data_IF_820183160033
#
_entry.id   IF_820183160033
#
_cell.length_a   1.000
_cell.length_b   1.000
_cell.length_c   1.000
_cell.angle_alpha   90.00
_cell.angle_beta   90.00
_cell.angle_gamma   90.00
#
_symmetry.space_group_name_H-M   'P 1'
#
loop_
_entity.id
_entity.type
_entity.pdbx_description
1 polymer ?
#
# COMPACT_ATOMS: atom_id res chain seq x y z
N UNK A 1 -0.58 -0.26 -30.65
CA UNK A 1 -0.10 -1.24 -29.41
C UNK A 1 0.21 -0.66 -28.40
N UNK A 2 -0.45 -1.04 -27.03
CA UNK A 2 -0.67 -0.05 -26.22
C UNK A 2 -0.23 -1.14 -24.96
N UNK A 3 0.67 -0.83 -24.63
CA UNK A 3 0.76 -1.44 -23.00
C UNK A 3 0.26 -0.33 -21.92
N UNK A 4 -0.72 -0.93 -21.13
CA UNK A 4 -0.90 0.25 -19.55
C UNK A 4 0.00 0.06 -18.59
N UNK A 5 0.51 0.73 -18.18
CA UNK A 5 1.38 0.55 -16.52
C UNK A 5 0.58 1.76 -16.22
N UNK A 6 0.71 0.73 -14.69
CA UNK A 6 -0.18 1.89 -13.52
C UNK A 6 0.29 2.00 -12.88
N UNK A 7 1.55 2.59 -12.15
CA UNK A 7 1.81 2.51 -10.79
C UNK A 7 3.46 2.26 -10.81
N UNK A 8 4.09 2.36 -11.95
CA UNK A 8 5.78 2.19 -11.83
C UNK A 8 6.61 3.64 -11.15
N UNK A 9 7.31 3.84 -10.66
CA UNK A 9 8.38 4.90 -10.17
C UNK A 9 9.12 5.17 -12.27
N UNK A 10 8.99 6.48 -12.49
CA UNK A 10 9.94 6.62 -13.58
C UNK A 10 11.47 6.02 -13.63
N UNK A 11 11.88 5.90 -12.28
CA UNK A 11 13.11 5.46 -12.09
C UNK A 11 13.50 3.44 -12.55
N UNK A 12 12.50 3.06 -12.58
CA UNK A 12 12.36 1.38 -12.83
C UNK A 12 12.51 1.51 -14.14
N UNK A 13 12.19 2.30 -15.22
CA UNK A 13 11.88 2.10 -16.51
C UNK A 13 12.70 2.79 -17.36
N UNK A 14 13.95 2.22 -17.15
CA UNK A 14 15.34 2.70 -18.30
C UNK A 14 14.40 1.38 -19.41
N UNK A 15 14.48 2.97 -20.67
CA UNK A 15 14.46 2.14 -22.04
C UNK A 15 15.41 1.41 -22.77
N UNK A 16 16.53 1.29 -22.52
CA UNK A 16 17.73 -0.02 -23.09
C UNK A 16 17.59 -1.00 -22.00
N UNK A 17 16.22 -1.32 -21.02
CA UNK A 17 16.16 -2.90 -20.48
C UNK A 17 14.79 -3.12 -21.08
N UNK A 18 14.45 -3.20 -21.69
CA UNK A 18 13.01 -3.13 -22.64
C UNK A 18 13.16 -3.17 -24.00
N UNK A 19 13.19 -4.83 -24.70
CA UNK A 19 12.95 -4.40 -26.07
C UNK A 19 11.58 -3.32 -26.32
N UNK A 20 11.73 -2.96 -27.62
CA UNK A 20 10.67 -1.98 -27.85
C UNK A 20 9.37 -2.09 -28.56
N UNK A 21 9.01 -3.33 -28.74
CA UNK A 21 8.07 -4.64 -28.58
C UNK A 21 7.03 -4.70 -27.25
N UNK A 22 7.77 -3.88 -26.05
CA UNK A 22 7.15 -4.13 -24.81
C UNK A 22 6.77 -3.25 -24.60
N UNK A 23 6.38 -1.71 -24.57
CA UNK A 23 7.18 -0.89 -24.21
C UNK A 23 5.92 0.37 -25.03
N UNK A 24 4.91 0.87 -24.37
CA UNK A 24 3.96 2.28 -24.62
C UNK A 24 3.84 2.74 -22.77
N UNK A 25 4.56 3.78 -22.21
CA UNK A 25 4.14 4.41 -20.70
C UNK A 25 3.02 5.37 -21.09
N UNK A 26 1.98 4.90 -20.60
CA UNK A 26 1.21 6.17 -20.98
C UNK A 26 1.07 6.67 -19.16
N UNK A 27 1.76 7.81 -19.00
CA UNK A 27 1.40 8.59 -18.26
C UNK A 27 0.02 8.84 -17.69
N UNK A 28 -0.68 7.99 -16.81
CA UNK A 28 -2.16 8.10 -16.55
C UNK A 28 -2.71 7.00 -15.79
N UNK A 29 -3.34 7.61 -14.56
CA UNK A 29 -4.33 6.64 -13.58
C UNK A 29 -3.18 6.83 -12.39
N UNK A 30 -3.43 7.96 -11.53
CA UNK A 30 -2.89 7.41 -10.02
C UNK A 30 -4.13 6.59 -9.84
N UNK A 31 -3.81 5.62 -9.18
CA UNK A 31 -4.76 4.52 -8.38
C UNK A 31 -4.80 5.27 -7.16
N UNK A 32 -5.43 6.26 -6.25
CA UNK A 32 -5.66 6.39 -4.82
C UNK A 32 -5.47 5.32 -4.05
N UNK A 33 -4.50 5.30 -3.20
CA UNK A 33 -4.18 4.04 -2.10
C UNK A 33 -4.03 2.75 -2.65
N UNK A 34 -3.10 2.65 -3.95
CA UNK A 34 -2.47 1.46 -3.83
C UNK A 34 -1.09 1.74 -3.78
N UNK A 35 -0.18 1.37 -3.07
CA UNK A 35 1.66 1.49 -3.10
C UNK A 35 2.61 0.26 -3.61
N UNK A 36 1.43 -0.20 -4.50
CA UNK A 36 2.09 -1.39 -4.89
C UNK A 36 3.29 -1.67 -6.57
N UNK A 37 4.06 -2.07 -6.91
CA UNK A 37 4.18 -1.97 -7.85
C UNK A 37 3.46 -3.02 -9.03
N UNK A 38 2.41 -2.64 -9.44
CA UNK A 38 1.54 -3.57 -10.65
C UNK A 38 2.15 -3.49 -12.02
N UNK A 39 2.30 -4.71 -12.55
CA UNK A 39 2.51 -4.71 -14.23
C UNK A 39 1.78 -5.62 -14.58
N UNK A 40 1.16 -5.11 -15.55
CA UNK A 40 0.10 -5.56 -16.38
C UNK A 40 0.29 -6.10 -17.83
N UNK A 41 0.80 -7.14 -18.15
CA UNK A 41 1.44 -7.71 -19.59
C UNK A 41 -0.19 -8.00 -20.10
N UNK A 42 -0.47 -7.42 -21.35
CA UNK A 42 -1.10 -7.63 -22.65
C UNK A 42 -0.51 -8.96 -23.48
N UNK A 43 -1.44 -9.64 -23.44
CA UNK A 43 -0.98 -11.11 -24.47
C UNK A 43 -1.98 -10.59 -25.92
N UNK A 44 -1.44 -10.53 -27.13
CA UNK A 44 -1.96 -10.61 -28.50
C UNK A 44 -2.48 -11.82 -29.27
N UNK A 45 -2.18 -13.16 -28.47
CA UNK A 45 -2.23 -14.17 -28.87
C UNK A 45 -0.79 -14.75 -29.48
N UNK A 46 0.38 -14.44 -29.00
CA UNK A 46 1.51 -14.69 -29.31
C UNK A 46 1.90 -15.88 -29.05
N UNK A 47 2.63 -17.38 -29.30
CA UNK A 47 3.06 -18.33 -28.73
C UNK A 47 3.23 -18.15 -27.64
N UNK A 48 2.86 -19.66 -26.41
CA UNK A 48 2.79 -19.89 -24.79
C UNK A 48 4.60 -19.54 -24.44
N UNK A 49 5.29 -19.87 -25.26
CA UNK A 49 6.82 -19.71 -25.30
C UNK A 49 6.97 -17.80 -24.89
N UNK A 50 6.34 -17.24 -25.93
CA UNK A 50 6.69 -15.51 -25.65
C UNK A 50 5.91 -15.16 -24.58
N UNK A 51 5.06 -15.81 -24.06
CA UNK A 51 4.14 -15.31 -23.08
C UNK A 51 5.05 -15.89 -21.71
N UNK A 52 4.68 -16.72 -21.49
CA UNK A 52 6.01 -17.40 -20.43
C UNK A 52 6.85 -16.52 -20.22
N UNK A 53 8.15 -16.45 -20.99
CA UNK A 53 9.34 -15.54 -21.12
C UNK A 53 8.81 -14.15 -20.83
N UNK A 54 7.89 -13.02 -21.64
CA UNK A 54 7.41 -12.09 -20.70
C UNK A 54 7.05 -11.94 -19.39
N UNK A 55 5.89 -13.07 -19.07
CA UNK A 55 5.73 -13.01 -17.53
C UNK A 55 6.76 -13.11 -16.99
N UNK A 56 7.92 -14.15 -17.12
CA UNK A 56 9.31 -14.18 -16.29
C UNK A 56 10.13 -12.52 -16.11
N UNK A 57 10.04 -12.32 -17.28
CA UNK A 57 10.78 -10.58 -17.43
C UNK A 57 9.76 -9.83 -16.17
N UNK A 58 8.83 -9.76 -16.68
CA UNK A 58 7.78 -9.46 -15.54
C UNK A 58 7.70 -9.23 -14.17
N UNK A 59 7.78 -10.42 -13.58
CA UNK A 59 8.16 -11.17 -12.38
C UNK A 59 9.18 -10.75 -12.18
N UNK A 60 10.47 -10.63 -12.76
CA UNK A 60 11.91 -10.09 -12.94
C UNK A 60 12.11 -8.83 -12.36
N UNK A 61 10.62 -8.28 -12.56
CA UNK A 61 10.63 -7.03 -12.55
C UNK A 61 10.58 -6.45 -11.22
N UNK A 62 8.76 -7.34 -10.90
CA UNK A 62 8.34 -7.19 -9.41
C UNK A 62 9.39 -8.50 -8.46
N UNK A 63 10.95 -7.89 -8.37
CA UNK A 63 11.95 -8.28 -7.58
C UNK A 63 11.56 -8.38 -5.91
N UNK A 64 10.68 -7.89 -5.74
CA UNK A 64 9.96 -7.43 -4.33
C UNK A 64 8.58 -7.42 -4.00
N UNK A 65 7.79 -8.34 -4.47
CA UNK A 65 6.77 -7.94 -4.05
C UNK A 65 5.82 -7.24 -5.57
N UNK A 66 4.54 -7.49 -5.41
CA UNK A 66 3.61 -6.72 -6.79
C UNK A 66 2.37 -7.56 -6.88
N UNK A 67 1.41 -6.94 -8.07
CA UNK A 67 0.63 -7.48 -8.94
C UNK A 67 1.23 -7.62 -9.93
N UNK A 68 0.85 -8.92 -10.31
CA UNK A 68 1.29 -9.12 -11.94
C UNK A 68 -0.34 -9.59 -12.63
N UNK A 69 -0.37 -8.83 -13.31
CA UNK A 69 -1.79 -8.90 -14.23
C UNK A 69 -1.69 -8.99 -15.94
N UNK A 70 -2.20 -10.22 -16.40
CA UNK A 70 -2.73 -10.08 -17.71
C UNK A 70 -3.27 -9.91 -18.09
N UNK A 71 -3.73 -9.38 -19.28
CA UNK A 71 -4.76 -9.16 -20.18
C UNK A 71 -4.73 -9.40 -21.04
N UNK A 72 -5.70 -10.50 -21.64
CA UNK A 72 -5.85 -11.16 -23.07
C UNK A 72 -6.50 -10.36 -23.58
N UNK A 73 -6.43 -10.23 -24.69
CA UNK A 73 -7.85 -9.72 -25.63
C UNK A 73 -8.31 -10.92 -26.42
N UNK A 74 -9.26 -10.67 -26.65
CA UNK A 74 -10.72 -11.82 -27.27
C UNK A 74 -10.18 -11.78 -29.08
N UNK A 75 -10.59 -13.30 -29.51
CA UNK A 75 -10.88 -14.12 -28.64
C UNK A 75 -10.04 -15.02 -27.73
N UNK A 76 -10.43 -14.82 -26.72
CA UNK A 76 -9.84 -15.86 -25.35
C UNK A 76 -10.42 -17.43 -25.97
N UNK A 77 -9.31 -18.34 -26.28
CA UNK A 77 -9.39 -19.74 -26.78
C UNK A 77 -11.09 -19.96 -26.01
N UNK A 78 -11.28 -20.64 -26.72
CA UNK A 78 -12.70 -20.95 -25.96
C UNK A 78 -12.18 -22.44 -25.03
N UNK A 79 -11.36 -23.40 -25.49
CA UNK A 79 -10.32 -24.54 -25.19
C UNK A 79 -9.11 -23.63 -24.20
N UNK A 80 -9.18 -22.54 -23.23
CA UNK A 80 -7.98 -21.62 -22.56
C UNK A 80 -7.48 -23.06 -21.68
N UNK A 81 -7.48 -24.37 -21.54
CA UNK A 81 -6.85 -24.95 -20.50
C UNK A 81 -5.45 -24.75 -21.15
N UNK A 82 -4.16 -24.18 -20.20
CA UNK A 82 -4.05 -23.90 -18.59
C UNK A 82 -3.79 -22.52 -18.94
N UNK A 83 -4.53 -21.30 -18.87
CA UNK A 83 -3.94 -20.38 -17.88
C UNK A 83 -3.28 -20.34 -16.50
N UNK A 84 -4.40 -21.34 -15.95
CA UNK A 84 -3.57 -21.58 -14.98
C UNK A 84 -2.61 -22.27 -14.64
N UNK A 85 -1.90 -23.03 -15.30
CA UNK A 85 -0.73 -23.94 -15.54
C UNK A 85 0.73 -23.16 -15.97
N UNK A 86 0.03 -22.08 -16.96
CA UNK A 86 0.78 -21.26 -17.39
C UNK A 86 1.51 -20.31 -15.83
N UNK A 87 -0.07 -19.75 -15.50
CA UNK A 87 0.07 -18.74 -14.19
C UNK A 87 0.45 -19.36 -13.07
N UNK A 88 0.33 -21.08 -12.60
CA UNK A 88 0.84 -21.83 -11.49
C UNK A 88 2.15 -21.35 -10.98
N UNK A 89 3.79 -20.93 -11.87
CA UNK A 89 4.63 -20.47 -11.32
C UNK A 89 4.81 -19.55 -10.51
N UNK A 90 3.63 -18.66 -10.64
CA UNK A 90 3.46 -17.12 -9.98
C UNK A 90 2.49 -16.85 -9.19
N UNK A 91 1.31 -18.41 -9.01
CA UNK A 91 0.96 -17.97 -7.72
C UNK A 91 -0.67 -18.87 -8.44
N UNK A 92 -1.61 -19.05 -7.40
CA UNK A 92 -2.72 -19.50 -8.04
C UNK A 92 -3.64 -18.08 -8.23
N UNK A 93 -4.02 -18.51 -9.76
CA UNK A 93 -4.86 -17.13 -9.91
C UNK A 93 -6.29 -16.79 -9.12
N UNK A 94 -6.31 -15.95 -8.31
CA UNK A 94 -7.28 -15.21 -7.42
C UNK A 94 -8.94 -14.62 -8.08
N UNK A 95 -8.40 -13.52 -9.09
CA UNK A 95 -9.66 -13.07 -10.04
C UNK A 95 -9.58 -13.19 -11.46
N UNK A 96 -10.09 -13.57 -11.43
CA UNK A 96 -10.71 -13.49 -13.00
C UNK A 96 -11.66 -12.56 -13.57
N UNK A 97 -10.95 -11.34 -14.09
CA UNK A 97 -12.29 -10.36 -14.78
C UNK A 97 -12.33 -10.02 -16.46
N UNK A 98 -13.61 -10.07 -16.41
CA UNK A 98 -13.87 -9.67 -18.00
C UNK A 98 -13.71 -7.94 -18.17
N UNK A 99 -12.53 -7.84 -18.98
CA UNK A 99 -12.64 -5.93 -19.48
C UNK A 99 -14.30 -6.04 -20.36
N UNK A 100 -14.28 -4.77 -20.74
CA UNK A 100 -15.20 -3.96 -21.23
C UNK A 100 -15.25 -4.29 -22.40
N UNK A 101 -14.34 -4.64 -22.93
CA UNK A 101 -13.88 -5.04 -24.60
C UNK A 101 -13.49 -7.04 -24.62
N UNK A 102 -13.95 -7.21 -23.73
CA UNK A 102 -13.88 -8.79 -24.04
C UNK A 102 -12.57 -9.35 -23.53
N UNK A 103 -11.62 -8.90 -23.14
CA UNK A 103 -10.48 -9.10 -23.02
C UNK A 103 -10.80 -9.67 -21.35
N UNK A 104 -9.53 -10.66 -21.42
CA UNK A 104 -9.71 -11.38 -19.64
C UNK A 104 -8.39 -10.89 -18.82
N UNK A 105 -8.77 -10.52 -17.94
CA UNK A 105 -7.82 -9.99 -16.85
C UNK A 105 -7.69 -10.99 -15.86
N UNK A 106 -6.63 -11.49 -15.90
CA UNK A 106 -6.19 -12.19 -14.43
C UNK A 106 -5.03 -11.82 -13.73
N UNK A 107 -5.36 -11.70 -12.73
CA UNK A 107 -4.65 -11.61 -11.24
C UNK A 107 -4.04 -12.29 -10.84
N UNK A 108 -2.47 -12.04 -11.00
CA UNK A 108 -1.60 -13.35 -9.79
C UNK A 108 -0.29 -12.63 -9.41
N UNK A 109 -1.25 -13.02 -7.99
CA UNK A 109 0.00 -12.33 -7.08
C UNK A 109 0.78 -13.26 -6.22
N UNK A 110 2.31 -12.61 -6.65
CA UNK A 110 3.38 -13.98 -6.26
C UNK A 110 3.54 -14.13 -5.22
N UNK A 111 3.03 -15.18 -5.12
CA UNK A 111 2.87 -16.22 -3.18
C UNK A 111 3.96 -17.04 -3.57
N UNK A 112 5.61 -16.96 -3.34
CA UNK A 112 6.92 -17.20 -2.76
C UNK A 112 6.56 -16.76 -2.00
N UNK A 113 5.33 -17.53 -0.33
CA UNK A 113 5.54 -17.46 0.19
C UNK A 113 7.18 -17.44 1.75
N UNK A 114 7.45 -16.56 2.17
CA UNK A 114 8.59 -16.85 3.39
C UNK A 114 9.40 -15.86 3.34
N UNK A 115 10.40 -15.41 2.33
CA UNK A 115 11.18 -14.21 2.65
C UNK A 115 11.23 -13.63 1.55
N UNK A 116 10.91 -12.36 1.84
CA UNK A 116 11.80 -11.06 1.29
C UNK A 116 10.58 -9.88 0.22
N UNK A 117 9.88 -9.37 0.55
CA UNK A 117 9.94 -7.99 0.38
C UNK A 117 10.14 -7.10 1.05
N UNK A 118 11.60 -6.92 1.28
CA UNK A 118 12.16 -5.94 1.89
C UNK A 118 12.38 -4.35 1.60
N UNK A 119 11.86 -4.01 0.23
CA UNK A 119 12.12 -3.09 -0.77
C UNK A 119 10.69 -2.31 -0.69
N UNK A 120 9.58 -3.08 -0.69
CA UNK A 120 8.27 -2.38 -0.44
C UNK A 120 8.26 -1.90 1.10
N UNK A 121 8.60 -3.08 1.89
CA UNK A 121 8.81 -2.35 3.61
C UNK A 121 9.83 -1.25 3.35
N UNK A 122 10.38 -0.81 2.81
CA UNK A 122 11.24 0.04 2.90
C UNK A 122 10.65 1.35 2.29
N UNK A 123 10.05 1.12 1.24
CA UNK A 123 9.08 1.96 0.89
C UNK A 123 7.84 2.63 1.81
N UNK A 124 6.93 1.78 2.18
CA UNK A 124 6.00 1.98 3.33
C UNK A 124 7.34 2.75 4.23
N UNK A 125 8.11 2.28 4.70
CA UNK A 125 9.18 3.69 6.21
C UNK A 125 8.80 4.41 5.46
N UNK A 126 9.56 5.01 4.57
CA UNK A 126 9.89 6.13 3.27
C UNK A 126 9.04 6.84 3.65
N UNK A 127 7.67 6.33 2.95
CA UNK A 127 6.10 6.79 3.26
C UNK A 127 6.12 7.33 4.52
N UNK A 128 6.02 6.44 5.07
CA UNK A 128 5.51 6.96 6.62
C UNK A 128 6.43 7.87 7.19
N UNK A 129 8.10 7.89 6.87
CA UNK A 129 8.70 8.73 7.41
C UNK A 129 8.65 10.12 6.58
N UNK A 130 8.30 10.31 5.45
CA UNK A 130 8.10 11.38 4.64
C UNK A 130 6.77 12.30 4.70
N UNK A 131 5.75 11.37 5.54
CA UNK A 131 4.62 11.90 5.65
C UNK A 131 3.97 13.28 7.24
N UNK A 132 5.50 13.29 7.99
CA UNK A 132 5.87 13.91 8.79
C UNK A 132 5.93 15.42 7.94
N UNK A 133 6.80 15.56 7.04
CA UNK A 133 7.45 17.08 6.57
C UNK A 133 6.19 17.13 5.68
N UNK A 134 5.41 15.90 4.79
CA UNK A 134 4.16 16.57 4.75
C UNK A 134 2.80 17.37 5.38
N UNK A 135 3.11 16.76 6.17
CA UNK A 135 1.78 17.03 7.10
C UNK A 135 2.25 18.56 7.89
N UNK A 136 3.39 18.50 7.96
CA UNK A 136 4.22 19.75 8.62
C UNK A 136 3.84 20.93 7.60
N UNK A 137 4.02 20.85 6.35
CA UNK A 137 3.54 21.33 5.61
C UNK A 137 2.32 21.81 5.07
N UNK A 138 1.44 20.86 5.07
CA UNK A 138 -0.11 21.41 5.10
C UNK A 138 -0.64 22.43 5.78
N UNK A 139 0.31 22.29 7.28
CA UNK A 139 -0.32 22.47 8.74
C UNK A 139 0.21 24.09 8.87
N UNK A 140 1.24 24.24 8.10
CA UNK A 140 2.13 25.38 8.45
C UNK A 140 1.92 26.94 8.11
N UNK A 141 0.48 27.50 7.38
CA UNK A 141 -0.01 28.10 7.31
C UNK A 141 -1.66 28.20 7.97
N UNK A 142 -1.54 27.27 8.49
CA UNK A 142 -3.29 27.52 9.38
C UNK A 142 -3.43 27.77 10.52
N UNK A 143 -4.37 28.81 10.64
CA UNK A 143 -4.53 29.39 11.78
C UNK A 143 -5.70 28.31 12.59
N UNK A 144 -5.56 28.57 14.05
CA UNK A 144 -6.14 27.45 15.19
C UNK A 144 -7.50 27.77 15.03
N UNK A 145 -8.34 28.51 14.56
CA UNK A 145 -9.48 28.83 14.09
C UNK A 145 -10.02 27.91 12.86
N UNK A 146 -9.20 27.99 11.71
CA UNK A 146 -9.77 27.15 11.22
C UNK A 146 -9.42 26.06 11.14
N UNK A 147 -8.73 25.76 11.51
CA UNK A 147 -7.90 24.01 12.12
C UNK A 147 -9.06 23.79 12.88
N UNK A 148 -9.86 24.15 13.82
CA UNK A 148 -10.54 23.80 14.94
C UNK A 148 -12.31 23.35 14.29
N UNK A 149 -12.14 24.22 13.22
CA UNK A 149 -13.51 24.50 12.86
C UNK A 149 -13.94 22.72 11.87
N UNK A 150 -15.25 22.38 12.62
CA UNK A 150 -15.87 21.27 12.20
C UNK A 150 -16.97 21.74 11.25
N UNK A 151 -16.82 20.39 9.70
CA UNK A 151 -18.09 20.80 9.22
C UNK A 151 -19.45 20.06 9.91
N UNK A 152 -20.42 20.14 9.29
CA UNK A 152 -21.76 19.46 9.77
C UNK A 152 -21.69 18.00 9.62
N UNK A 153 -21.33 17.59 8.72
CA UNK A 153 -21.03 16.33 8.81
C UNK A 153 -19.80 15.42 8.98
N UNK A 154 -18.66 16.11 9.69
CA UNK A 154 -17.50 15.63 9.64
C UNK A 154 -16.83 16.35 10.42
N UNK A 155 -15.69 16.19 10.52
CA UNK A 155 -14.03 15.98 11.50
C UNK A 155 -13.28 17.40 11.13
N UNK A 156 -13.01 18.12 12.54
CA UNK A 156 -12.24 19.31 11.89
C UNK A 156 -10.51 19.15 12.03
N UNK A 157 -9.71 19.46 11.42
CA UNK A 157 -8.52 19.06 10.84
C UNK A 157 -7.67 19.14 11.73
N UNK A 158 -7.74 19.58 13.52
CA UNK A 158 -7.30 18.76 14.40
C UNK A 158 -7.94 17.54 14.84
N UNK A 159 -8.97 17.17 14.77
CA UNK A 159 -9.15 15.79 15.48
C UNK A 159 -8.94 14.67 13.99
N UNK A 160 -8.75 15.19 12.75
CA UNK A 160 -8.15 13.94 11.57
C UNK A 160 -6.60 14.13 12.52
N UNK A 161 -5.76 15.39 12.28
CA UNK A 161 -4.31 15.23 12.72
C UNK A 161 -4.06 14.64 14.02
N UNK A 162 -4.69 14.93 15.42
CA UNK A 162 -5.03 14.29 16.20
C UNK A 162 -4.70 11.84 16.34
N UNK A 163 -5.59 11.97 15.51
CA UNK A 163 -6.26 10.95 15.07
C UNK A 163 -5.12 10.09 14.08
N UNK A 164 -4.19 10.49 13.38
CA UNK A 164 -2.99 9.96 12.81
C UNK A 164 -1.82 9.87 13.97
N UNK A 165 -1.77 10.30 14.88
CA UNK A 165 -0.85 10.51 16.21
C UNK A 165 -1.12 9.36 17.34
N UNK A 166 -2.63 9.14 16.95
CA UNK A 166 -3.70 7.69 17.89
C UNK A 166 -3.16 6.47 17.02
N UNK A 167 -3.39 6.70 16.01
CA UNK A 167 -3.38 5.36 15.50
C UNK A 167 -2.13 4.49 14.82
N UNK A 168 -1.08 5.82 15.38
CA UNK A 168 0.51 5.63 14.94
C UNK A 168 0.58 4.91 16.61
N UNK A 169 0.60 5.34 17.94
CA UNK A 169 0.90 5.60 19.06
C UNK A 169 0.54 3.85 19.75
N UNK A 170 -1.42 3.71 19.64
CA UNK A 170 -2.09 3.60 20.25
C UNK A 170 -2.87 2.47 19.75
N UNK A 171 -2.35 2.62 17.77
CA UNK A 171 -3.11 1.33 16.78
C UNK A 171 -1.83 0.65 16.32
N UNK A 172 -1.13 1.02 15.55
CA UNK A 172 -0.13 0.43 14.50
C UNK A 172 1.37 -0.13 15.41
N UNK A 173 1.61 0.77 16.20
CA UNK A 173 2.84 1.05 17.12
C UNK A 173 2.60 -0.34 17.99
N UNK A 174 1.60 0.02 19.02
CA UNK A 174 1.29 -0.92 20.02
C UNK A 174 1.15 -2.42 19.22
N UNK A 175 0.36 -2.22 18.42
CA UNK A 175 0.11 -4.12 17.87
C UNK A 175 1.79 -4.38 17.67
N UNK A 176 2.11 -4.06 16.48
CA UNK A 176 3.94 -4.32 16.26
C UNK A 176 4.72 -4.83 17.58
N UNK A 177 4.64 -3.80 18.76
CA UNK A 177 4.77 -4.04 20.08
C UNK A 177 4.46 -5.51 20.50
N UNK A 178 3.47 -5.32 20.94
CA UNK A 178 2.65 -6.74 20.94
C UNK A 178 3.06 -7.87 20.54
N UNK A 179 3.02 -7.94 19.31
CA UNK A 179 3.57 -9.17 18.47
C UNK A 179 4.94 -9.81 18.77
N UNK A 180 5.84 -8.35 18.74
CA UNK A 180 7.29 -8.53 18.94
C UNK A 180 7.91 -9.08 20.08
N UNK A 181 6.82 -8.74 21.59
CA UNK A 181 7.40 -9.10 22.88
C UNK A 181 6.34 -10.49 22.99
N UNK A 182 5.56 -10.66 22.16
CA UNK A 182 4.58 -11.89 22.66
C UNK A 182 3.74 -11.82 23.76
N UNK A 183 3.37 -10.89 23.77
CA UNK A 183 2.41 -10.15 24.84
C UNK A 183 0.93 -10.76 24.59
N UNK A 184 0.39 -11.06 25.26
CA UNK A 184 -1.38 -11.62 25.04
C UNK A 184 -2.15 -10.12 24.34
N UNK A 185 -1.33 -8.90 24.92
CA UNK A 185 -2.22 -7.76 23.73
C UNK A 185 -2.19 -8.18 22.76
N UNK A 186 -1.15 -8.61 22.00
CA UNK A 186 -1.19 -9.19 20.30
C UNK A 186 -2.09 -10.03 19.98
N UNK A 187 -3.61 -10.35 20.97
CA UNK A 187 -4.36 -11.09 20.57
C UNK A 187 -5.87 -10.41 20.95
N UNK A 188 -5.58 -8.95 21.03
CA UNK A 188 -7.08 -8.19 21.15
C UNK A 188 -6.81 -7.30 20.36
N UNK A 189 -7.82 -6.96 19.25
CA UNK A 189 -7.88 -5.63 18.28
C UNK A 189 -7.45 -4.57 18.99
N UNK A 190 -7.09 -3.12 18.46
CA UNK A 190 -7.24 -1.80 18.83
C UNK A 190 -8.55 -1.47 18.34
N UNK A 191 -9.24 -0.87 18.85
CA UNK A 191 -10.78 -0.33 18.00
C UNK A 191 -10.18 1.33 17.63
N UNK A 192 -9.65 1.31 16.43
CA UNK A 192 -9.34 2.72 15.91
C UNK A 192 -10.47 3.32 15.99
N UNK A 193 -11.84 3.26 15.54
CA UNK A 193 -12.46 4.23 15.62
C UNK A 193 -12.80 4.77 17.13
N UNK A 194 -12.58 3.94 18.01
CA UNK A 194 -13.44 4.38 19.43
C UNK A 194 -12.00 5.33 19.90
N UNK A 195 -10.89 5.04 19.54
CA UNK A 195 -9.85 6.49 19.53
C UNK A 195 -10.11 7.39 19.23
N UNK A 196 -10.69 7.48 17.58
CA UNK A 196 -11.17 8.66 17.70
C UNK A 196 -12.18 9.52 18.14
N UNK A 197 -13.46 9.12 18.95
CA UNK A 197 -14.32 9.85 19.72
C UNK A 197 -13.94 10.05 21.11
N UNK A 198 -12.72 9.42 21.79
CA UNK A 198 -12.26 9.39 22.87
C UNK A 198 -11.83 10.63 23.26
N UNK A 199 -11.05 10.76 22.60
CA UNK A 199 -10.11 12.06 22.55
C UNK A 199 -10.68 13.53 22.20
N UNK A 200 -10.24 14.60 23.21
CA UNK A 200 -10.50 15.96 22.92
C UNK A 200 -9.62 16.59 21.96
N UNK A 201 -9.07 16.22 20.64
CA UNK A 201 -8.46 16.93 19.92
C UNK A 201 -8.25 17.97 19.68
N UNK A 202 -9.78 18.23 19.45
CA UNK A 202 -10.39 19.54 19.12
C UNK A 202 -9.63 20.94 19.78
N UNK A 203 -9.95 20.94 21.27
CA UNK A 203 -9.59 21.46 22.48
C UNK A 203 -7.80 21.57 22.48
N UNK A 204 -7.33 20.81 21.73
CA UNK A 204 -5.31 20.98 22.22
C UNK A 204 -4.84 21.60 21.03
N UNK A 205 -4.11 22.56 20.96
CA UNK A 205 -3.23 24.00 20.57
C UNK A 205 -2.86 22.03 18.97
N UNK A 206 -3.10 23.31 17.59
CA UNK A 206 -2.70 22.52 16.19
C UNK A 206 -0.88 22.24 16.47
N UNK A 207 -0.27 22.95 16.57
CA UNK A 207 1.00 22.95 17.00
C UNK A 207 0.94 21.41 17.95
N UNK A 208 1.04 21.75 18.89
CA UNK A 208 0.93 20.24 19.59
C UNK A 208 0.27 19.01 18.80
N UNK A 209 -0.57 18.78 18.32
CA UNK A 209 -0.85 17.87 17.67
C UNK A 209 0.25 17.39 16.08
N UNK A 210 0.69 18.30 15.99
CA UNK A 210 1.49 18.00 14.70
C UNK A 210 3.06 17.49 15.36
N UNK A 211 3.49 17.96 16.57
CA UNK A 211 4.39 17.42 17.48
C UNK A 211 4.50 16.48 17.63
N UNK A 212 3.18 15.92 18.76
CA UNK A 212 2.38 14.55 18.76
C UNK A 212 2.70 13.44 17.78
N UNK A 213 2.12 13.85 16.57
CA UNK A 213 2.33 13.00 15.59
C UNK A 213 3.94 13.05 15.17
N UNK A 214 5.10 14.08 14.80
CA UNK A 214 6.28 13.90 14.35
C UNK A 214 6.67 12.82 15.59
N UNK A 215 6.20 13.02 16.94
CA UNK A 215 6.91 12.50 18.02
C UNK A 215 7.15 10.88 17.97
N UNK A 216 5.64 10.71 17.44
CA UNK A 216 5.19 9.02 17.61
C UNK A 216 5.68 8.83 16.18
N UNK A 217 5.77 9.36 15.16
CA UNK A 217 6.75 8.48 14.11
C UNK A 217 8.01 8.13 13.90
N UNK A 218 8.76 8.90 14.71
CA UNK A 218 10.07 8.58 14.84
C UNK A 218 9.84 7.60 15.59
N UNK A 219 8.79 7.48 16.86
CA UNK A 219 9.24 6.23 17.50
C UNK A 219 8.92 5.37 16.42
N UNK A 220 8.04 5.45 15.88
CA UNK A 220 7.45 3.89 15.03
C UNK A 220 8.46 3.20 13.87
N UNK A 221 8.84 4.74 13.32
CA UNK A 221 10.08 4.74 12.04
C UNK A 221 11.56 3.84 12.88
N UNK A 222 12.21 4.39 13.79
CA UNK A 222 13.14 3.77 14.37
C UNK A 222 12.89 2.56 14.55
N UNK A 223 11.62 2.01 15.54
CA UNK A 223 11.52 0.46 15.99
C UNK A 223 11.78 -0.14 14.79
N UNK A 224 10.78 -0.18 13.55
CA UNK A 224 10.46 -0.84 12.34
C UNK A 224 11.91 -0.50 11.50
N UNK A 225 12.89 0.21 11.60
CA UNK A 225 14.02 0.40 10.74
C UNK A 225 14.81 -0.72 11.36
N UNK A 226 14.74 -1.16 12.72
CA UNK A 226 15.90 -2.02 13.14
C UNK A 226 14.78 -3.46 13.63
N UNK A 227 14.35 -3.83 12.78
CA UNK A 227 13.43 -4.79 13.14
C UNK A 227 14.67 -6.24 11.69
N UNK A 228 14.98 -7.36 12.30
CA UNK A 228 15.13 -8.34 11.61
C UNK A 228 14.44 -9.23 10.45
N UNK A 229 15.24 -9.58 10.22
CA UNK A 229 14.11 -10.47 8.99
C UNK A 229 13.05 -11.13 9.10
N UNK A 230 13.68 -12.09 9.91
CA UNK A 230 12.70 -12.70 11.36
C UNK A 230 11.04 -12.36 11.72
N UNK A 231 11.52 -11.32 12.61
CA UNK A 231 10.53 -10.11 13.03
C UNK A 231 9.54 -9.26 11.98
N UNK A 232 9.87 -9.65 10.84
CA UNK A 232 8.91 -9.07 9.74
C UNK A 232 7.64 -10.05 9.60
N UNK A 233 7.98 -11.60 9.91
CA UNK A 233 6.79 -12.57 9.67
C UNK A 233 6.19 -13.36 10.94
N UNK A 234 6.42 -12.53 11.76
CA UNK A 234 5.68 -12.95 13.36
C UNK A 234 4.68 -12.66 13.01
N UNK A 235 3.57 -13.18 13.39
CA UNK A 235 2.14 -13.09 13.59
C UNK A 235 1.28 -12.69 15.09
N UNK A 236 0.19 -11.54 14.58
CA UNK A 236 -0.65 -11.66 15.83
C UNK A 236 -2.12 -10.90 15.22
N UNK A 237 -2.91 -10.32 15.55
CA UNK A 237 -4.24 -9.50 15.73
C UNK A 237 -3.40 -7.85 15.30
N UNK A 238 -3.55 -7.56 13.79
CA UNK A 238 -3.94 -6.43 13.60
C UNK A 238 -5.01 -5.72 14.11
N UNK A 239 -4.85 -4.15 13.91
CA UNK A 239 -5.81 -3.17 14.60
C UNK A 239 -6.98 -3.42 13.60
N UNK A 240 -7.45 -4.23 12.70
CA UNK A 240 -8.56 -4.29 12.34
C UNK A 240 -9.21 -5.72 12.69
N UNK A 241 -9.05 -6.57 13.55
CA UNK A 241 -9.00 -7.81 14.16
C UNK A 241 -8.94 -9.14 13.11
N UNK A 242 -7.53 -8.98 12.44
CA UNK A 242 -7.36 -10.02 11.82
C UNK A 242 -5.85 -10.73 12.01
N UNK A 243 -5.66 -11.65 11.82
CA UNK A 243 -4.39 -12.19 11.95
C UNK A 243 -3.49 -12.02 10.89
N UNK A 244 -2.10 -11.42 10.75
CA UNK A 244 -1.55 -10.68 10.17
C UNK A 244 -0.33 -10.47 10.33
N UNK A 245 0.76 -10.71 9.91
CA UNK A 245 2.03 -10.57 9.75
C UNK A 245 2.81 -8.66 10.45
N UNK A 246 3.74 -8.83 10.92
CA UNK A 246 4.20 -7.53 11.32
C UNK A 246 4.30 -6.80 9.91
N UNK A 247 4.90 -7.74 8.64
CA UNK A 247 4.92 -7.24 7.68
C UNK A 247 3.33 -6.47 7.09
N UNK A 248 2.60 -7.22 7.06
CA UNK A 248 1.42 -7.00 6.78
C UNK A 248 0.68 -5.84 7.01
N UNK A 249 0.77 -5.79 8.37
CA UNK A 249 0.24 -4.28 9.40
C UNK A 249 1.13 -3.02 9.33
N UNK A 250 2.55 -3.15 8.66
CA UNK A 250 2.92 -2.07 8.66
C UNK A 250 2.58 -1.53 7.20
N UNK A 251 2.36 -2.84 5.76
CA UNK A 251 1.72 -2.08 4.21
C UNK A 251 0.22 -1.45 5.14
N UNK A 252 -0.45 -2.29 5.32
CA UNK A 252 -1.74 -1.64 6.01
C UNK A 252 -1.27 -0.14 6.57
N UNK A 253 -1.02 0.23 7.44
CA UNK A 253 0.09 1.41 8.15
C UNK A 253 -0.08 2.39 7.16
N UNK A 254 0.93 1.93 6.23
CA UNK A 254 0.98 3.28 5.07
C UNK A 254 0.39 3.44 4.35
N UNK A 255 -0.87 2.50 3.82
CA UNK A 255 -1.85 2.67 3.29
C UNK A 255 -2.80 3.37 3.40
N UNK A 256 -3.61 2.96 4.89
CA UNK A 256 -4.05 3.96 5.64
C UNK A 256 -4.05 5.21 6.02
N UNK A 257 -3.05 5.42 6.18
CA UNK A 257 -2.58 6.63 7.16
C UNK A 257 -2.27 7.75 5.10
N UNK A 258 -1.73 7.00 4.27
CA UNK A 258 -2.10 8.07 2.72
C UNK A 258 -3.54 8.22 2.68
N UNK A 259 -4.07 7.19 2.60
CA UNK A 259 -5.53 7.90 2.46
C UNK A 259 -6.12 8.99 3.67
N UNK A 260 -5.49 8.68 5.12
CA UNK A 260 -6.05 9.83 5.51
C UNK A 260 -5.14 11.09 5.54
N UNK A 261 -4.24 11.01 5.20
CA UNK A 261 -3.36 12.52 4.32
C UNK A 261 -3.66 13.05 3.20
N UNK A 262 -4.12 12.19 2.60
CA UNK A 262 -5.67 12.53 1.17
C UNK A 262 -6.42 13.30 1.62
N UNK A 263 -7.00 12.80 3.17
CA UNK A 263 -8.44 13.49 3.23
C UNK A 263 -8.09 15.17 4.06
N UNK A 264 -7.22 14.98 4.58
CA UNK A 264 -6.69 16.56 5.51
C UNK A 264 -6.28 17.24 3.93
N UNK A 265 -5.54 16.90 2.75
CA UNK A 265 -5.53 17.89 1.90
C UNK A 265 -6.76 18.38 0.88
N UNK A 266 -7.87 17.54 1.02
CA UNK A 266 -8.78 17.86 0.49
C UNK A 266 -9.59 18.96 1.00
N UNK A 267 -9.48 18.73 2.29
CA UNK A 267 -10.24 19.39 3.49
C UNK A 267 -9.59 21.03 3.31
N UNK A 268 -8.39 21.50 3.29
CA UNK A 268 -7.68 22.62 2.91
C UNK A 268 -8.18 23.43 1.71
N UNK A 269 -8.66 22.44 0.58
CA UNK A 269 -8.94 23.23 -0.77
C UNK A 269 -10.37 23.92 -0.72
#
# INVERSE_FOLDING_TARGET
MDVLFVGLSPELVRPASFPAHLATVRQGGHIPGDPWDAVFVRWNGESEGALAETLKQAAAVLRHGGLLGLVAQPPVPEDAGPLDELLRPFGDPREVNTADDGGLIVVVRNLAAGRQDLVGLRRCLSALSANVDRLEALTSDLSERAAGRRPIDGRSLKEMIGHLGDMDRDGYLACVRAILNNSELAETPVDLHSLLLERDHNGRPLAELVTRFRHFRYQSVDLISELAEDDWLRTGVSPDGRESTVADIVRTWARVEEERLIEVEQRLK
#
